data_IF_838291108808
#
_entry.id   IF_838291108808
#
_cell.length_a   1.000
_cell.length_b   1.000
_cell.length_c   1.000
_cell.angle_alpha   90.00
_cell.angle_beta   90.00
_cell.angle_gamma   90.00
#
_symmetry.space_group_name_H-M   'P 1'
#
loop_
_entity.id
_entity.type
_entity.pdbx_description
1 polymer ?
#
# COMPACT_ATOMS: atom_id res chain seq x y z
N UNK A 1 -4.91 7.91 21.09
CA UNK A 1 -3.56 7.22 21.41
C UNK A 1 -2.80 8.32 21.93
N UNK A 2 -2.12 7.98 22.86
CA UNK A 2 -1.02 8.86 23.84
C UNK A 2 0.50 7.99 23.20
N UNK A 3 0.96 8.23 22.45
CA UNK A 3 2.01 7.65 22.02
C UNK A 3 3.56 7.75 22.69
N UNK A 4 3.81 7.34 23.60
CA UNK A 4 5.18 8.04 24.50
C UNK A 4 6.04 8.21 23.31
N UNK A 5 7.02 9.78 23.57
CA UNK A 5 7.71 10.39 22.54
C UNK A 5 7.35 11.22 21.27
N UNK A 6 5.83 10.58 20.95
CA UNK A 6 5.61 11.10 19.89
C UNK A 6 5.36 12.92 19.71
N UNK A 7 5.47 13.41 20.86
CA UNK A 7 5.42 15.16 20.59
C UNK A 7 7.33 15.16 20.48
N UNK A 8 8.08 14.26 20.84
CA UNK A 8 9.39 14.77 20.45
C UNK A 8 9.93 14.28 19.22
N UNK A 9 9.66 13.36 19.44
CA UNK A 9 9.60 12.87 17.64
C UNK A 9 9.15 13.43 16.16
N UNK A 10 7.82 14.47 16.87
CA UNK A 10 7.03 15.69 15.83
C UNK A 10 7.81 17.19 15.91
N UNK A 11 8.80 16.78 16.96
CA UNK A 11 9.34 18.34 17.32
C UNK A 11 10.33 18.99 15.81
N UNK A 12 9.68 20.56 16.12
CA UNK A 12 11.14 20.91 15.29
C UNK A 12 12.72 21.01 15.70
N UNK A 13 12.35 21.05 17.04
CA UNK A 13 14.03 21.16 17.40
C UNK A 13 14.56 19.89 17.11
N UNK A 14 14.06 18.24 17.50
CA UNK A 14 14.52 16.97 17.10
C UNK A 14 14.96 17.16 15.67
N UNK A 15 14.03 17.17 14.80
CA UNK A 15 14.39 17.88 13.45
C UNK A 15 15.71 18.33 13.40
N UNK A 16 15.60 19.38 13.92
CA UNK A 16 17.14 19.98 13.74
C UNK A 16 18.15 19.75 13.89
N UNK A 17 18.27 18.55 15.26
CA UNK A 17 19.25 18.16 15.50
C UNK A 17 19.49 16.66 15.04
N UNK A 18 18.96 16.13 14.44
CA UNK A 18 18.73 14.76 13.18
C UNK A 18 19.82 15.65 12.06
N UNK A 19 18.90 16.76 11.17
CA UNK A 19 19.38 17.22 10.21
C UNK A 19 20.68 17.92 10.74
N UNK A 20 21.25 18.59 11.97
CA UNK A 20 23.11 18.83 12.24
C UNK A 20 23.76 17.57 11.99
N UNK A 21 23.01 16.18 12.89
CA UNK A 21 23.78 15.28 13.22
C UNK A 21 24.12 14.60 11.44
N UNK A 22 22.72 14.67 10.87
CA UNK A 22 23.23 13.90 9.07
C UNK A 22 24.21 14.72 8.10
N UNK A 23 24.65 15.95 8.59
CA UNK A 23 25.19 17.06 7.95
C UNK A 23 26.46 16.86 8.40
N UNK A 24 26.95 16.32 9.93
CA UNK A 24 28.27 15.84 10.33
C UNK A 24 28.62 14.50 9.67
N UNK A 25 27.89 13.55 9.26
CA UNK A 25 28.14 12.31 9.28
C UNK A 25 28.39 12.70 7.39
N UNK A 26 27.50 12.93 6.92
CA UNK A 26 27.99 13.25 5.39
C UNK A 26 29.14 14.20 5.04
N UNK A 27 29.68 14.62 5.83
CA UNK A 27 31.01 15.37 5.21
C UNK A 27 31.96 14.74 4.94
N UNK A 28 31.91 13.64 5.02
CA UNK A 28 32.94 12.44 5.16
C UNK A 28 33.01 11.19 3.93
N UNK A 29 32.06 11.92 3.26
CA UNK A 29 31.16 10.87 2.08
C UNK A 29 31.56 10.99 1.19
N UNK A 30 32.56 10.89 0.10
CA UNK A 30 33.01 11.07 -0.91
C UNK A 30 31.78 11.28 -2.26
N UNK A 31 30.53 10.26 -2.11
CA UNK A 31 29.81 9.42 -3.38
C UNK A 31 28.51 10.00 -2.79
N UNK A 32 27.49 10.31 -3.94
CA UNK A 32 25.64 10.14 -3.23
C UNK A 32 25.71 9.22 -3.19
N UNK A 33 24.84 9.19 -2.16
CA UNK A 33 24.20 8.11 -1.39
C UNK A 33 22.59 8.11 -1.32
N UNK A 34 22.28 7.16 -2.64
CA UNK A 34 20.83 6.75 -2.99
C UNK A 34 19.66 5.72 -1.51
N UNK A 35 18.80 6.39 -0.76
CA UNK A 35 17.87 5.73 -0.32
C UNK A 35 16.62 5.25 -0.63
N UNK A 36 15.99 4.40 -0.84
CA UNK A 36 14.75 4.00 -0.73
C UNK A 36 13.81 3.85 0.05
N UNK A 37 12.09 4.31 -0.08
CA UNK A 37 11.37 3.89 1.01
C UNK A 37 10.28 3.46 0.07
N UNK A 38 9.76 2.41 0.79
CA UNK A 38 8.95 1.55 -0.31
C UNK A 38 7.58 1.48 1.04
N UNK A 39 6.85 2.87 0.61
CA UNK A 39 5.81 3.26 2.27
C UNK A 39 5.64 4.56 1.18
N UNK A 40 4.17 4.25 0.85
CA UNK A 40 3.32 5.53 0.33
C UNK A 40 3.06 6.79 1.44
N UNK A 41 3.01 6.20 3.00
CA UNK A 41 2.82 6.69 4.55
C UNK A 41 4.33 7.81 4.07
N UNK A 42 5.18 7.36 3.98
CA UNK A 42 6.94 7.97 3.81
C UNK A 42 6.92 9.05 3.09
N UNK A 43 6.37 8.64 1.73
CA UNK A 43 6.30 9.80 0.80
C UNK A 43 5.67 11.24 0.94
N UNK A 44 4.04 10.69 1.68
CA UNK A 44 3.29 11.07 2.44
C UNK A 44 4.13 12.39 3.28
N UNK A 45 4.73 11.96 4.30
CA UNK A 45 5.69 12.71 5.25
C UNK A 45 7.20 13.81 4.36
N UNK A 46 7.56 12.94 3.61
CA UNK A 46 8.72 13.54 3.25
C UNK A 46 7.99 14.56 2.17
N UNK A 47 7.20 14.57 1.81
CA UNK A 47 6.12 15.86 0.39
C UNK A 47 5.72 17.09 1.30
N UNK A 48 5.18 16.20 2.21
CA UNK A 48 3.90 17.25 3.47
C UNK A 48 5.37 17.73 4.17
N UNK A 49 6.09 18.06 4.52
CA UNK A 49 7.05 18.51 5.04
C UNK A 49 8.41 18.92 4.73
N UNK A 50 8.39 18.73 3.50
CA UNK A 50 9.59 18.94 2.54
C UNK A 50 10.65 18.70 2.81
N UNK A 51 10.69 17.55 3.64
CA UNK A 51 11.74 17.21 4.32
C UNK A 51 13.31 16.76 3.21
N UNK A 52 13.01 16.27 1.51
CA UNK A 52 14.54 16.18 0.54
C UNK A 52 15.14 18.07 0.46
N UNK A 53 14.42 19.20 0.64
CA UNK A 53 15.33 19.93 1.02
C UNK A 53 16.09 20.10 2.01
N UNK A 54 15.58 19.51 2.58
CA UNK A 54 16.19 19.91 3.93
C UNK A 54 17.65 18.57 4.20
N UNK A 55 18.00 18.01 3.58
CA UNK A 55 19.09 17.14 3.07
C UNK A 55 20.01 17.33 2.50
N UNK A 56 21.43 17.27 2.41
CA UNK A 56 22.45 17.45 1.97
C UNK A 56 22.50 16.75 0.59
N UNK A 57 22.96 17.58 -0.40
CA UNK A 57 22.70 17.08 -2.02
C UNK A 57 23.40 16.08 -2.02
N UNK A 58 24.38 15.06 -0.89
CA UNK A 58 24.87 14.01 -1.25
C UNK A 58 23.97 12.82 -1.07
N UNK A 59 22.67 13.06 -0.37
CA UNK A 59 21.57 12.11 0.19
C UNK A 59 20.78 12.11 -0.81
N UNK A 60 20.02 11.48 -1.60
CA UNK A 60 19.01 10.96 -2.36
C UNK A 60 17.95 10.26 -1.63
N UNK A 61 16.60 10.23 -1.34
CA UNK A 61 15.64 9.63 -0.76
C UNK A 61 14.82 8.87 -2.26
N UNK A 62 14.61 8.41 -2.70
CA UNK A 62 13.69 7.58 -3.55
C UNK A 62 12.36 7.40 -3.54
N UNK A 63 11.46 7.15 -4.22
CA UNK A 63 10.28 6.79 -4.12
C UNK A 63 10.27 5.48 -4.61
N UNK A 64 10.04 4.09 -3.97
CA UNK A 64 9.44 2.96 -4.58
C UNK A 64 8.28 2.44 -4.50
N UNK A 65 8.06 1.55 -5.05
CA UNK A 65 6.29 0.55 -5.26
C UNK A 65 5.69 0.45 -3.94
N UNK A 66 5.76 1.48 -3.34
CA UNK A 66 4.94 1.58 -1.61
C UNK A 66 3.24 1.66 -1.79
N UNK A 67 2.96 1.94 -2.94
CA UNK A 67 1.48 1.65 -3.27
C UNK A 67 0.70 0.66 -3.97
N UNK A 68 -0.03 -0.34 -2.71
CA UNK A 68 -0.31 -1.38 -3.30
C UNK A 68 -1.68 -1.00 -4.48
N UNK A 69 -2.24 0.01 -4.84
CA UNK A 69 -3.32 0.13 -6.21
C UNK A 69 -2.41 0.59 -6.97
N UNK A 70 -0.95 1.03 -7.05
CA UNK A 70 -0.28 1.59 -8.25
C UNK A 70 0.45 0.07 -8.90
N UNK A 71 0.52 -0.20 -8.13
CA UNK A 71 1.60 -1.70 -8.45
C UNK A 71 0.41 -2.63 -8.97
N UNK A 72 -0.84 -2.93 -8.81
CA UNK A 72 -2.15 -4.20 -9.33
C UNK A 72 -2.13 -3.95 -10.58
N UNK A 73 -1.37 -5.51 -10.90
CA UNK A 73 -1.48 -5.33 -12.18
C UNK A 73 -2.87 -5.07 -13.17
N UNK A 74 -2.82 -4.55 -14.24
CA UNK A 74 -4.16 -4.48 -14.96
C UNK A 74 -5.30 -5.46 -15.18
N UNK A 75 -4.24 -7.24 -15.13
CA UNK A 75 -4.82 -8.38 -14.98
C UNK A 75 -5.89 -8.36 -14.08
N UNK A 76 -5.68 -8.42 -12.69
CA UNK A 76 -6.76 -8.50 -11.94
C UNK A 76 -7.63 -7.20 -11.65
N UNK A 77 -7.40 -6.03 -12.22
CA UNK A 77 -8.48 -5.59 -12.11
C UNK A 77 -9.48 -6.07 -13.44
N UNK A 78 -9.25 -6.49 -14.65
CA UNK A 78 -9.60 -6.66 -15.85
C UNK A 78 -10.25 -8.21 -15.31
N UNK A 79 -9.90 -9.13 -14.42
CA UNK A 79 -10.53 -10.05 -14.06
C UNK A 79 -11.78 -9.56 -12.88
N UNK A 80 -11.62 -8.41 -11.98
CA UNK A 80 -12.50 -8.02 -11.66
C UNK A 80 -14.26 -7.27 -12.22
N UNK A 81 -13.72 -6.82 -12.94
CA UNK A 81 -14.58 -6.31 -14.46
C UNK A 81 -15.46 -7.43 -15.03
N UNK A 82 -14.80 -8.21 -15.46
CA UNK A 82 -15.27 -9.72 -16.02
C UNK A 82 -16.57 -10.15 -15.35
N UNK A 83 -15.62 -10.39 -14.02
CA UNK A 83 -16.96 -11.14 -12.79
C UNK A 83 -17.79 -9.81 -12.70
N UNK A 84 -17.77 -8.67 -12.63
CA UNK A 84 -18.65 -7.57 -12.35
C UNK A 84 -19.86 -7.34 -13.16
N UNK A 85 -19.49 -7.72 -14.84
CA UNK A 85 -20.39 -7.95 -15.81
C UNK A 85 -21.86 -8.87 -15.58
N UNK A 86 -21.25 -9.51 -14.37
CA UNK A 86 -22.87 -10.80 -14.50
C UNK A 86 -23.58 -10.12 -13.17
N UNK A 87 -24.98 -10.48 -13.55
CA UNK A 87 -26.44 -9.52 -12.87
C UNK A 87 -26.21 -9.79 -11.49
N UNK A 88 -25.75 -10.99 -11.31
CA UNK A 88 -25.91 -11.96 -9.81
C UNK A 88 -24.32 -11.89 -9.05
N UNK A 89 -23.91 -10.70 -9.67
CA UNK A 89 -23.01 -9.95 -8.64
C UNK A 89 -22.51 -8.82 -7.78
N UNK A 90 -21.43 -8.44 -6.79
CA UNK A 90 -21.82 -7.26 -6.72
C UNK A 90 -20.38 -7.04 -6.05
N UNK A 91 -19.60 -6.72 -7.03
CA UNK A 91 -17.89 -6.11 -6.53
C UNK A 91 -17.87 -5.15 -5.51
N UNK A 92 -16.71 -5.57 -4.81
CA UNK A 92 -16.38 -4.44 -3.73
C UNK A 92 -15.20 -3.82 -3.18
N UNK A 93 -14.87 -2.72 -3.12
CA UNK A 93 -13.47 -2.22 -3.84
C UNK A 93 -13.45 -1.08 -2.73
N UNK A 94 -11.10 -0.60 -2.41
CA UNK A 94 -11.43 0.61 -1.71
C UNK A 94 -11.82 1.53 -2.94
N UNK A 95 -11.93 3.12 -2.13
CA UNK A 95 -12.23 3.72 -3.27
C UNK A 95 -11.44 4.44 -3.94
N UNK A 96 -10.12 4.49 -3.71
CA UNK A 96 -8.87 4.91 -4.33
C UNK A 96 -8.65 3.89 -5.60
N UNK A 97 -8.69 2.26 -5.61
CA UNK A 97 -9.04 1.65 -6.48
C UNK A 97 -9.77 1.49 -7.29
N UNK A 98 -11.13 1.93 -7.35
CA UNK A 98 -12.26 1.71 -7.86
C UNK A 98 -11.89 2.91 -9.94
N UNK A 99 -10.89 4.36 -9.41
CA UNK A 99 -10.74 4.67 -10.92
C UNK A 99 -9.75 4.34 -11.57
N UNK A 100 -9.05 3.26 -11.01
CA UNK A 100 -7.76 2.61 -11.42
C UNK A 100 -8.22 2.24 -12.50
N UNK A 101 -7.71 3.03 -14.26
CA UNK A 101 -7.40 2.17 -15.48
C UNK A 101 -6.99 0.64 -15.27
N UNK A 102 -7.93 -0.25 -16.02
CA UNK A 102 -7.57 -1.22 -16.25
C UNK A 102 -7.32 -1.58 -17.68
N UNK A 103 -7.23 -2.65 -18.51
CA UNK A 103 -7.39 -3.06 -20.39
C UNK A 103 -7.70 -1.60 -20.85
N UNK A 104 -9.10 -2.40 -20.53
CA UNK A 104 -10.44 -1.52 -21.46
C UNK A 104 -11.49 -0.21 -20.66
N UNK A 105 -11.19 -0.52 -19.25
CA UNK A 105 -12.16 -0.06 -18.57
C UNK A 105 -11.69 0.14 -16.89
N UNK A 106 -12.80 1.05 -16.38
CA UNK A 106 -11.84 0.93 -15.04
C UNK A 106 -13.46 0.14 -13.99
N UNK A 107 -13.39 -0.17 -12.62
CA UNK A 107 -14.82 -0.64 -11.80
C UNK A 107 -15.65 1.02 -11.62
N UNK A 108 -15.07 2.11 -11.75
CA UNK A 108 -16.12 3.04 -12.10
C UNK A 108 -16.47 3.39 -13.14
N UNK A 109 -16.04 3.38 -14.50
CA UNK A 109 -16.78 3.06 -15.91
C UNK A 109 -17.40 1.82 -16.07
N UNK A 110 -17.36 0.32 -14.78
CA UNK A 110 -18.17 -0.42 -15.47
C UNK A 110 -19.42 -0.14 -14.29
N UNK A 111 -19.25 0.74 -13.29
CA UNK A 111 -20.45 1.27 -12.46
C UNK A 111 -21.56 1.81 -13.26
N UNK A 112 -20.93 3.03 -14.04
CA UNK A 112 -21.47 3.97 -14.99
C UNK A 112 -22.38 2.85 -16.08
N UNK A 113 -21.83 1.54 -16.35
CA UNK A 113 -22.40 0.77 -17.20
C UNK A 113 -23.40 -0.04 -16.69
N UNK A 114 -24.08 0.58 -15.42
CA UNK A 114 -25.17 -0.56 -14.72
C UNK A 114 -24.39 -2.06 -13.65
N UNK A 115 -23.25 -2.26 -13.51
CA UNK A 115 -22.87 -3.19 -12.91
C UNK A 115 -23.02 -2.66 -11.30
N UNK A 116 -23.01 -3.49 -10.42
CA UNK A 116 -23.58 -3.41 -8.58
C UNK A 116 -21.60 -2.99 -8.55
N UNK A 117 -21.02 -2.03 -8.27
CA UNK A 117 -19.85 -2.00 -7.60
C UNK A 117 -20.07 -1.20 -6.57
N UNK A 118 -19.50 -1.25 -5.29
CA UNK A 118 -19.71 -0.46 -4.05
C UNK A 118 -18.42 -0.54 -3.63
N UNK A 119 -18.00 0.87 -2.85
CA UNK A 119 -17.14 1.19 -2.47
C UNK A 119 -17.39 0.72 -0.61
N UNK A 120 -16.24 0.55 -0.30
CA UNK A 120 -16.29 -0.43 1.22
C UNK A 120 -14.71 0.17 1.74
N UNK A 121 -14.61 0.36 3.28
CA UNK A 121 -13.44 0.83 3.61
C UNK A 121 -12.64 -0.61 4.30
N UNK A 122 -13.28 -1.89 4.56
CA UNK A 122 -12.46 -3.31 4.45
C UNK A 122 -13.47 -4.36 4.05
N UNK A 123 -12.85 -5.37 4.10
CA UNK A 123 -13.07 -6.97 3.79
C UNK A 123 -15.02 -7.00 5.07
N UNK A 124 -14.82 -6.47 6.28
CA UNK A 124 -15.95 -6.32 7.52
C UNK A 124 -17.44 -5.97 6.43
N UNK A 125 -16.76 -4.93 5.61
CA UNK A 125 -18.28 -3.90 4.96
C UNK A 125 -18.77 -4.82 3.92
N UNK A 126 -17.71 -5.16 3.07
CA UNK A 126 -17.80 -6.41 1.93
C UNK A 126 -18.95 -7.09 2.67
N UNK A 127 -18.51 -8.12 4.06
CA UNK A 127 -19.32 -9.54 4.54
C UNK A 127 -20.70 -8.54 4.66
N UNK A 128 -20.59 -7.34 5.24
CA UNK A 128 -22.10 -7.10 5.62
C UNK A 128 -23.16 -6.95 4.40
N UNK A 129 -22.32 -6.50 3.22
CA UNK A 129 -23.44 -6.45 1.97
C UNK A 129 -23.62 -7.80 1.68
N UNK A 130 -22.87 -8.81 1.72
CA UNK A 130 -23.20 -10.05 1.34
C UNK A 130 -24.39 -10.65 2.21
N UNK A 131 -24.39 -10.29 3.80
CA UNK A 131 -25.51 -11.03 4.53
C UNK A 131 -27.01 -10.00 4.35
N UNK A 132 -26.91 -9.00 3.22
CA UNK A 132 -28.11 -8.53 3.24
C UNK A 132 -27.94 -8.65 1.94
N UNK A 133 -27.45 -9.20 0.80
CA UNK A 133 -27.90 -9.59 -0.71
C UNK A 133 -27.54 -10.94 -0.95
N UNK A 134 -28.55 -11.83 0.10
CA UNK A 134 -28.17 -13.50 0.06
C UNK A 134 -28.37 -14.12 -1.58
N UNK A 135 -29.10 -13.55 -2.19
CA UNK A 135 -29.02 -14.21 -3.88
C UNK A 135 -28.07 -13.63 -4.89
N UNK A 136 -26.97 -12.69 -4.22
CA UNK A 136 -26.16 -12.23 -5.00
C UNK A 136 -24.84 -12.77 -4.19
N UNK A 137 -23.74 -12.99 -5.24
CA UNK A 137 -22.26 -13.16 -5.17
C UNK A 137 -21.47 -11.94 -4.79
N UNK A 138 -20.82 -11.69 -3.82
CA UNK A 138 -20.62 -10.56 -3.48
C UNK A 138 -18.88 -10.98 -3.12
N UNK A 139 -18.31 -10.43 -4.20
CA UNK A 139 -16.88 -10.45 -4.46
C UNK A 139 -15.78 -9.16 -3.95
N UNK A 140 -15.36 -9.30 -2.84
CA UNK A 140 -14.10 -8.41 -2.26
C UNK A 140 -13.00 -8.55 -3.35
N UNK A 141 -12.43 -7.40 -3.84
CA UNK A 141 -11.60 -7.23 -4.57
C UNK A 141 -10.05 -6.72 -3.96
N UNK A 142 -9.45 -7.58 -3.32
CA UNK A 142 -8.45 -7.40 -1.81
C UNK A 142 -7.22 -7.02 -2.19
N UNK A 143 -7.05 -6.13 -1.97
CA UNK A 143 -5.29 -4.76 -2.99
C UNK A 143 -5.10 -4.57 -1.64
N UNK A 144 -3.82 -4.56 -1.66
CA UNK A 144 -2.87 -4.32 -0.39
C UNK A 144 -1.67 -4.91 -0.51
N UNK A 145 -1.12 -4.67 0.96
CA UNK A 145 0.21 -5.28 0.97
C UNK A 145 0.09 -5.85 2.52
N UNK A 146 1.06 -6.34 3.49
CA UNK A 146 0.91 -7.30 4.51
C UNK A 146 0.41 -6.94 5.82
N UNK A 147 -0.01 -5.26 5.70
CA UNK A 147 -0.85 -4.49 6.38
C UNK A 147 -2.09 -4.96 6.18
N UNK A 148 -2.95 -5.13 5.40
CA UNK A 148 -4.16 -5.13 5.24
C UNK A 148 -4.57 -6.72 4.60
N UNK A 149 -3.65 -7.65 4.77
CA UNK A 149 -3.77 -9.06 4.56
C UNK A 149 -4.83 -9.52 5.75
N UNK A 150 -4.05 -9.02 7.21
CA UNK A 150 -4.52 -10.19 8.61
C UNK A 150 -6.22 -9.29 8.70
N UNK A 151 -6.45 -8.40 8.00
CA UNK A 151 -8.33 -8.21 8.05
C UNK A 151 -8.79 -9.06 7.14
N UNK A 152 -8.67 -9.65 6.07
CA UNK A 152 -9.31 -10.50 5.27
C UNK A 152 -9.37 -12.06 5.97
N UNK A 153 -8.15 -11.95 6.50
CA UNK A 153 -7.70 -13.52 7.07
C UNK A 153 -8.48 -13.61 8.18
N UNK A 154 -8.56 -12.86 9.18
CA UNK A 154 -9.81 -13.11 10.22
C UNK A 154 -11.32 -12.83 9.81
N UNK A 155 -11.37 -12.31 8.65
CA UNK A 155 -13.04 -12.52 8.33
C UNK A 155 -12.79 -13.84 7.64
N UNK A 156 -12.15 -14.33 6.69
CA UNK A 156 -12.65 -15.67 5.96
C UNK A 156 -12.36 -16.70 7.81
N UNK A 157 -11.34 -16.73 8.34
CA UNK A 157 -11.32 -17.79 9.59
C UNK A 157 -12.56 -17.60 10.05
N UNK A 158 -13.40 -16.52 10.82
CA UNK A 158 -14.57 -16.17 10.97
C UNK A 158 -15.89 -16.57 10.92
N UNK A 159 -15.79 -17.54 9.26
CA UNK A 159 -16.84 -18.01 8.54
C UNK A 159 -17.69 -17.21 8.06
N UNK A 160 -17.28 -16.58 6.96
CA UNK A 160 -18.19 -15.60 5.78
C UNK A 160 -19.38 -16.21 5.14
N UNK A 161 -20.84 -15.67 5.26
CA UNK A 161 -21.51 -16.30 4.43
C UNK A 161 -21.15 -17.14 3.05
N UNK A 162 -21.73 -17.94 2.67
CA UNK A 162 -21.41 -18.79 1.39
C UNK A 162 -21.32 -18.04 0.24
N UNK A 163 -22.21 -17.00 -0.20
CA UNK A 163 -22.14 -16.07 -1.20
C UNK A 163 -20.98 -14.86 -1.27
N UNK A 164 -19.88 -15.00 -0.21
CA UNK A 164 -18.47 -14.21 -0.44
C UNK A 164 -17.56 -15.07 -0.71
N UNK A 165 -16.94 -13.69 -2.01
CA UNK A 165 -15.73 -14.06 -2.70
C UNK A 165 -14.81 -13.62 -2.65
N UNK A 166 -13.23 -13.83 -2.98
CA UNK A 166 -12.16 -13.03 -2.94
C UNK A 166 -11.61 -13.36 -3.99
N UNK A 167 -11.16 -11.75 -4.85
CA UNK A 167 -9.90 -11.41 -5.71
C UNK A 167 -8.95 -11.00 -5.07
N UNK A 168 -7.53 -11.86 -4.74
CA UNK A 168 -6.50 -11.97 -3.74
C UNK A 168 -5.62 -10.93 -5.04
N UNK A 169 -5.46 -9.68 -4.79
CA UNK A 169 -4.66 -9.20 -5.42
C UNK A 169 -3.28 -8.30 -4.81
N UNK A 170 -3.07 -9.32 -3.32
CA UNK A 170 -2.23 -8.68 -2.31
C UNK A 170 -0.90 -8.96 -3.15
N UNK A 171 0.13 -7.99 -2.81
CA UNK A 171 1.79 -8.06 -2.86
C UNK A 171 2.65 -7.85 -1.45
N UNK A 172 3.94 -8.58 -1.83
CA UNK A 172 4.55 -8.55 -0.84
C UNK A 172 5.81 -7.72 -0.63
N UNK A 173 6.26 -6.99 0.27
CA UNK A 173 7.05 -6.01 0.10
C UNK A 173 8.58 -6.39 0.34
N UNK A 174 8.62 -7.64 0.60
CA UNK A 174 10.07 -8.41 0.30
C UNK A 174 10.50 -8.95 -0.63
N UNK A 175 9.81 -9.25 -1.18
CA UNK A 175 10.00 -9.68 -2.60
C UNK A 175 10.35 -8.62 -3.49
N UNK A 176 9.31 -7.56 -3.51
CA UNK A 176 9.67 -6.05 -4.41
C UNK A 176 10.90 -5.61 -4.01
N UNK A 177 11.70 -5.97 -2.42
CA UNK A 177 13.19 -5.16 -2.25
C UNK A 177 14.07 -6.06 -2.54
N UNK A 178 13.44 -7.58 -2.70
CA UNK A 178 14.70 -8.32 -3.51
C UNK A 178 15.01 -8.09 -4.55
N UNK A 179 13.57 -8.29 -5.49
CA UNK A 179 13.75 -7.43 -6.92
C UNK A 179 14.48 -6.59 -6.82
N UNK A 180 14.29 -5.15 -5.96
CA UNK A 180 14.71 -3.93 -6.60
C UNK A 180 16.45 -3.85 -5.90
N UNK A 181 16.90 -4.63 -4.92
CA UNK A 181 18.74 -5.04 -4.83
C UNK A 181 18.91 -5.76 -5.81
N UNK A 182 18.03 -6.57 -6.42
CA UNK A 182 19.13 -7.56 -7.79
C UNK A 182 18.77 -6.68 -9.06
N UNK A 183 18.41 -5.16 -8.95
CA UNK A 183 19.14 -4.40 -10.12
C UNK A 183 20.18 -3.25 -9.70
N UNK A 184 21.04 -4.36 -10.45
CA UNK A 184 22.56 -3.20 -9.75
C UNK A 184 22.66 -1.53 -10.37
N UNK A 185 21.26 -1.61 -11.81
CA UNK A 185 21.08 -0.04 -11.71
C UNK A 185 20.77 0.40 -11.32
N UNK A 186 19.91 0.34 -10.49
CA UNK A 186 19.28 1.65 -9.74
C UNK A 186 20.37 2.28 -8.66
N UNK A 187 21.56 1.52 -8.50
CA UNK A 187 22.34 2.20 -7.31
C UNK A 187 22.08 2.39 -6.24
N UNK A 188 21.28 1.83 -5.42
CA UNK A 188 20.40 1.82 -3.97
C UNK A 188 21.30 1.25 -2.46
N UNK A 189 21.99 2.46 -2.04
CA UNK A 189 22.76 2.30 -0.74
C UNK A 189 22.10 1.46 0.30
N UNK A 190 20.85 1.57 0.35
CA UNK A 190 20.01 1.27 1.65
C UNK A 190 18.38 1.16 1.65
N UNK A 191 17.85 0.79 2.29
CA UNK A 191 15.72 1.01 1.91
C UNK A 191 15.67 1.43 3.73
N UNK A 192 14.67 1.87 3.61
CA UNK A 192 13.61 2.81 4.47
C UNK A 192 12.63 2.13 4.79
N UNK A 193 12.75 0.81 5.42
CA UNK A 193 11.35 -0.21 5.48
C UNK A 193 10.02 -0.03 5.86
N UNK A 194 9.26 -0.14 5.61
CA UNK A 194 7.61 0.01 6.16
C UNK A 194 7.33 -0.09 6.82
N UNK A 195 7.31 0.96 8.16
CA UNK A 195 7.15 0.80 9.50
C UNK A 195 5.58 -0.83 9.92
N UNK A 196 4.36 0.31 9.22
CA UNK A 196 3.39 -0.43 9.51
C UNK A 196 3.39 -2.09 8.99
N UNK A 197 4.11 -2.39 7.74
CA UNK A 197 4.19 -3.80 7.29
C UNK A 197 5.11 -4.39 8.38
N UNK A 198 6.47 -3.84 8.29
CA UNK A 198 7.03 -4.42 9.60
C UNK A 198 6.84 -4.67 10.72
N UNK A 199 5.10 -4.06 11.51
CA UNK A 199 4.35 -4.50 11.83
C UNK A 199 3.57 -5.98 12.21
N UNK A 200 3.46 -6.46 10.85
CA UNK A 200 3.10 -7.25 10.96
C UNK A 200 3.81 -8.60 10.59
N UNK A 201 5.30 -8.19 9.66
CA UNK A 201 6.01 -9.35 9.17
C UNK A 201 7.38 -9.21 10.12
N UNK A 202 7.54 -8.59 11.45
CA UNK A 202 8.77 -8.44 12.08
C UNK A 202 10.11 -7.84 11.15
N UNK A 203 10.68 -7.89 11.75
CA UNK A 203 12.02 -7.54 11.02
C UNK A 203 13.16 -8.37 10.22
N UNK A 204 12.75 -9.46 10.69
CA UNK A 204 13.35 -11.50 9.83
C UNK A 204 13.55 -11.20 8.36
N UNK A 205 12.63 -10.72 8.02
CA UNK A 205 12.19 -10.76 6.05
C UNK A 205 13.27 -9.18 6.28
N UNK A 206 13.68 -8.56 6.29
CA UNK A 206 14.66 -7.82 6.46
C UNK A 206 16.07 -7.64 6.79
N UNK A 207 16.31 -8.79 6.84
CA UNK A 207 17.47 -9.05 7.64
C UNK A 207 18.21 -9.87 5.94
#
# INVERSE_FOLDING_TARGET
>A
MDIPGIKILRSREFTEKIIKSINKIVKDIKKPIKFMHVCGTHEHTLSKYGLRPLLPKEIEILSGPGCPVCVCPAADIDKAIEIGKRDDTIITTFGDMIRVPATNLSLAQLKAKGADVRIVYGPHDAIKIAKENPNKEVIFFAIGFETTAPLIGYEIQSGPPSNFSVICAYKLIPAALELLISQSQLRIDGFISPGHVSTIIGLQPFK
#
